data_IF_063794079843
#
_entry.id   IF_063794079843
#
_cell.length_a   1.000
_cell.length_b   1.000
_cell.length_c   1.000
_cell.angle_alpha   90.00
_cell.angle_beta   90.00
_cell.angle_gamma   90.00
#
_symmetry.space_group_name_H-M   'P 1'
#
loop_
_entity.id
_entity.type
_entity.pdbx_description
1 polymer ?
#
# COMPACT_ATOMS: atom_id res chain seq x y z
N UNK A 1 -5.66 2.41 10.15
CA UNK A 1 -5.35 4.02 10.79
C UNK A 1 -5.57 3.96 8.74
N UNK A 2 -6.77 5.42 8.89
CA UNK A 2 -6.85 5.87 7.09
C UNK A 2 -6.58 7.78 7.32
N UNK A 3 -5.60 7.65 6.58
CA UNK A 3 -5.64 9.56 6.38
C UNK A 3 -5.32 10.25 5.04
N UNK A 4 -5.76 10.66 4.77
CA UNK A 4 -5.65 11.56 3.27
C UNK A 4 -5.71 13.24 3.41
N UNK A 5 -4.78 13.75 2.78
CA UNK A 5 -4.84 15.64 2.87
C UNK A 5 -4.31 15.89 1.65
N UNK A 6 -4.34 17.24 1.56
CA UNK A 6 -3.41 17.82 -0.04
C UNK A 6 -2.71 17.92 -0.26
N UNK A 7 -1.64 17.84 -1.58
CA UNK A 7 -0.68 17.37 -1.44
C UNK A 7 0.11 18.15 -1.03
N UNK A 8 -0.14 20.16 -1.14
CA UNK A 8 -0.07 20.90 -0.68
C UNK A 8 0.03 21.15 0.60
N UNK A 9 -0.20 20.25 1.16
CA UNK A 9 -0.21 20.61 3.01
C UNK A 9 0.41 19.00 3.35
N UNK A 10 1.31 18.40 2.82
CA UNK A 10 2.11 17.43 2.98
C UNK A 10 3.40 18.01 3.68
N UNK A 11 3.89 17.19 4.41
CA UNK A 11 5.34 17.57 4.90
C UNK A 11 6.16 17.55 3.70
N UNK A 12 7.10 18.53 3.69
CA UNK A 12 8.26 18.71 2.59
C UNK A 12 8.90 16.99 1.95
N UNK A 13 9.31 17.06 1.12
CA UNK A 13 10.17 15.79 1.17
C UNK A 13 11.80 16.25 1.54
N UNK A 14 11.77 15.08 2.44
CA UNK A 14 13.47 15.44 3.61
C UNK A 14 14.45 14.72 2.37
N UNK A 15 15.24 15.26 1.57
CA UNK A 15 16.43 14.29 0.64
C UNK A 15 17.45 13.70 2.14
N UNK A 16 17.50 12.87 2.06
CA UNK A 16 18.17 12.03 3.23
C UNK A 16 17.61 11.74 4.51
N UNK A 17 16.52 11.71 4.98
CA UNK A 17 15.91 11.48 5.69
C UNK A 17 15.44 9.49 5.19
N UNK A 18 16.19 9.32 4.29
CA UNK A 18 16.10 8.14 4.17
C UNK A 18 17.93 7.07 4.03
N UNK A 19 18.22 7.67 4.60
CA UNK A 19 20.24 7.36 4.92
C UNK A 19 20.05 6.36 5.45
N UNK A 20 19.28 4.93 5.20
CA UNK A 20 19.93 3.61 5.55
C UNK A 20 20.89 3.32 5.45
N UNK A 21 21.74 3.12 6.28
CA UNK A 21 23.23 2.39 6.22
C UNK A 21 22.79 1.10 6.39
N UNK A 22 24.03 0.20 6.57
CA UNK A 22 23.55 -1.59 6.04
C UNK A 22 22.93 -1.92 7.58
N UNK A 23 23.27 -1.84 8.42
CA UNK A 23 22.02 -2.26 9.79
C UNK A 23 20.87 -1.84 9.73
N UNK A 24 20.95 -0.57 9.43
CA UNK A 24 19.30 -0.33 9.24
C UNK A 24 18.41 -0.85 8.15
N UNK A 25 19.14 -1.31 6.85
CA UNK A 25 18.42 -2.14 5.94
C UNK A 25 18.30 -3.14 6.84
N UNK A 26 19.13 -3.92 6.96
CA UNK A 26 19.35 -4.91 7.38
C UNK A 26 17.89 -5.20 8.63
N UNK A 27 17.58 -4.33 9.81
CA UNK A 27 17.06 -4.12 10.69
C UNK A 27 15.11 -4.07 10.08
N UNK A 28 14.71 -3.27 8.97
CA UNK A 28 13.84 -3.08 8.24
C UNK A 28 13.36 -4.40 7.20
N UNK A 29 14.54 -5.22 6.72
CA UNK A 29 14.54 -6.63 6.67
C UNK A 29 14.19 -7.44 7.07
N UNK A 30 14.54 -7.46 8.46
CA UNK A 30 14.06 -8.29 9.47
C UNK A 30 12.90 -8.24 9.04
N UNK A 31 12.27 -6.63 10.18
CA UNK A 31 10.78 -6.52 10.21
C UNK A 31 9.40 -6.66 9.02
N UNK A 32 10.03 -6.11 8.15
CA UNK A 32 9.15 -5.62 6.86
C UNK A 32 9.68 -5.97 6.05
N UNK A 33 8.49 -6.28 4.86
CA UNK A 33 9.25 -6.28 3.44
C UNK A 33 8.34 -5.10 2.64
N UNK A 34 8.71 -4.52 2.07
CA UNK A 34 8.89 -2.55 1.23
C UNK A 34 8.82 -3.07 -0.36
N UNK A 35 7.87 -2.76 -0.72
CA UNK A 35 7.64 -2.63 -2.27
C UNK A 35 6.92 -2.08 -2.72
N UNK A 36 6.90 -0.93 -4.27
CA UNK A 36 6.74 0.23 -4.88
C UNK A 36 5.31 -0.28 -5.77
N UNK A 37 4.35 0.42 -6.15
CA UNK A 37 3.56 0.22 -6.52
C UNK A 37 3.03 1.51 -7.55
N UNK A 38 2.59 1.46 -8.73
CA UNK A 38 1.68 2.52 -9.82
C UNK A 38 0.54 2.15 -9.79
N UNK A 39 -0.10 3.09 -9.98
CA UNK A 39 -1.47 3.36 -10.77
C UNK A 39 -1.92 4.62 -11.49
N UNK A 40 -2.39 3.79 -12.59
CA UNK A 40 -2.34 4.90 -14.12
C UNK A 40 -4.02 5.36 -13.92
N UNK A 41 -4.10 6.25 -13.61
CA UNK A 41 -5.56 7.33 -13.81
C UNK A 41 -6.06 7.14 -15.19
N UNK A 42 -5.06 6.78 -16.25
CA UNK A 42 -6.07 6.84 -17.54
C UNK A 42 -6.93 5.74 -17.86
N UNK A 43 -6.70 4.81 -17.23
CA UNK A 43 -6.98 3.51 -17.22
C UNK A 43 -7.62 2.78 -16.23
N UNK A 44 -7.17 3.54 -14.84
CA UNK A 44 -7.71 2.48 -13.36
C UNK A 44 -6.89 1.35 -13.47
N UNK A 45 -5.38 1.02 -13.44
CA UNK A 45 -4.93 0.01 -13.48
C UNK A 45 -3.72 0.01 -12.75
N UNK A 46 -3.52 -0.67 -11.22
CA UNK A 46 -2.49 -0.67 -10.64
C UNK A 46 -1.54 -2.00 -11.31
N UNK A 47 -0.22 -1.32 -11.05
CA UNK A 47 0.92 -2.44 -11.36
C UNK A 47 2.02 -2.69 -10.27
N UNK A 48 1.74 -3.87 -9.55
CA UNK A 48 2.43 -4.58 -8.26
C UNK A 48 3.89 -4.94 -8.67
N UNK A 49 4.70 -4.67 -7.81
CA UNK A 49 5.68 -5.85 -7.39
C UNK A 49 5.12 -7.16 -7.13
N UNK A 50 6.13 -8.05 -7.06
CA UNK A 50 5.69 -9.53 -7.48
C UNK A 50 5.46 -10.00 -5.66
N UNK A 51 6.18 -8.79 -4.94
CA UNK A 51 5.85 -9.52 -3.13
C UNK A 51 4.42 -9.17 -2.82
N UNK A 52 3.90 -8.20 -3.07
CA UNK A 52 2.59 -7.43 -3.23
C UNK A 52 1.78 -8.42 -4.03
N UNK A 53 2.36 -8.30 -5.73
CA UNK A 53 1.40 -9.56 -6.33
C UNK A 53 0.77 -10.62 -5.16
N UNK A 54 1.80 -11.42 -4.32
CA UNK A 54 2.23 -12.60 -4.52
C UNK A 54 1.50 -12.84 -2.62
N UNK A 55 1.47 -11.71 -2.25
CA UNK A 55 0.88 -11.11 -0.45
C UNK A 55 -0.85 -10.47 -0.84
N UNK A 56 -1.46 -9.55 -1.82
CA UNK A 56 -2.50 -10.06 -2.24
C UNK A 56 -3.11 -10.99 -3.27
N UNK A 57 -2.55 -12.10 -3.26
CA UNK A 57 -3.44 -13.33 -3.94
C UNK A 57 -3.95 -13.12 -5.14
N UNK A 58 -2.40 -12.32 -6.26
CA UNK A 58 -2.88 -12.10 -7.79
C UNK A 58 -2.20 -13.22 -8.58
N UNK A 59 -2.53 -13.51 -9.45
CA UNK A 59 -1.85 -13.86 -10.35
C UNK A 59 -0.70 -12.78 -11.15
N UNK A 60 -1.93 -11.43 -11.84
CA UNK A 60 -0.98 -10.47 -12.44
C UNK A 60 -0.38 -9.60 -11.57
N UNK A 61 0.27 -8.95 -12.20
CA UNK A 61 1.30 -8.08 -11.65
C UNK A 61 0.23 -6.84 -11.96
N UNK A 62 -0.72 -7.01 -12.45
CA UNK A 62 -1.87 -5.93 -13.04
C UNK A 62 -2.83 -6.07 -13.11
N UNK A 63 -3.65 -4.92 -12.49
CA UNK A 63 -4.73 -5.31 -11.74
C UNK A 63 -6.02 -3.79 -11.80
N UNK A 64 -6.99 -3.50 -11.14
CA UNK A 64 -8.04 -2.65 -11.06
C UNK A 64 -8.34 -2.50 -9.35
N UNK A 65 -8.83 -1.00 -9.14
CA UNK A 65 -8.70 -0.94 -7.90
C UNK A 65 -9.32 -2.03 -6.44
N UNK A 66 -10.81 -2.58 -7.52
CA UNK A 66 -11.26 -3.87 -7.05
C UNK A 66 -11.00 -4.92 -6.63
N UNK A 67 -10.42 -5.40 -7.44
CA UNK A 67 -9.25 -6.63 -7.49
C UNK A 67 -8.01 -6.51 -6.16
N UNK A 68 -7.65 -5.21 -6.08
CA UNK A 68 -6.65 -5.31 -5.19
C UNK A 68 -7.43 -4.80 -3.76
N UNK A 69 -8.46 -4.39 -3.23
CA UNK A 69 -8.79 -4.24 -2.24
C UNK A 69 -9.96 -5.08 -1.67
N UNK A 70 -10.28 -6.02 -2.64
CA UNK A 70 -11.33 -7.53 -2.90
C UNK A 70 -10.86 -8.31 -1.43
N UNK A 71 -9.55 -8.42 -1.23
CA UNK A 71 -8.77 -9.41 -0.22
C UNK A 71 -8.53 -8.45 1.12
N UNK A 72 -8.76 -7.65 1.30
CA UNK A 72 -8.91 -6.64 2.62
C UNK A 72 -10.03 -6.91 3.56
N UNK A 73 -9.71 -6.27 4.91
CA UNK A 73 -10.67 -6.61 5.95
C UNK A 73 -11.44 -5.98 5.49
N UNK A 74 -13.38 -6.58 5.47
CA UNK A 74 -14.18 -6.68 5.06
C UNK A 74 -14.60 -4.65 5.73
N UNK A 75 -14.75 -4.35 6.52
CA UNK A 75 -14.78 -2.85 7.39
C UNK A 75 -13.71 -2.04 6.84
N UNK A 76 -13.04 -2.58 6.07
CA UNK A 76 -12.17 -1.10 5.91
C UNK A 76 -12.15 -0.99 4.29
N UNK A 77 -12.55 -2.05 3.29
CA UNK A 77 -12.68 -2.14 1.92
C UNK A 77 -13.66 -0.98 1.53
N UNK A 78 -14.60 -0.06 2.28
CA UNK A 78 -14.79 1.21 1.84
C UNK A 78 -14.19 2.74 1.69
N UNK A 79 -13.37 2.52 3.06
CA UNK A 79 -12.93 3.42 3.70
C UNK A 79 -11.62 3.28 2.63
N UNK A 80 -10.95 2.41 1.73
CA UNK A 80 -9.76 1.82 1.27
C UNK A 80 -10.20 2.69 -0.39
N UNK A 81 -11.09 2.25 -0.84
CA UNK A 81 -12.01 2.81 -1.58
C UNK A 81 -11.98 4.44 -2.09
N UNK A 82 -12.82 4.86 -1.00
CA UNK A 82 -12.88 6.52 -0.63
C UNK A 82 -11.37 6.95 -1.07
N UNK A 83 -10.22 6.07 -0.42
CA UNK A 83 -9.40 7.08 -0.23
C UNK A 83 -8.98 7.46 -1.36
N UNK A 84 -8.30 5.97 -2.19
CA UNK A 84 -8.37 6.27 -4.03
C UNK A 84 -9.12 6.72 -4.76
N UNK A 85 -10.24 7.28 -4.69
CA UNK A 85 -11.58 7.93 -5.13
C UNK A 85 -10.35 9.25 -4.59
N UNK A 86 -10.49 9.96 -3.68
CA UNK A 86 -10.30 11.05 -3.56
C UNK A 86 -8.97 11.01 -4.08
N UNK A 87 -8.05 10.60 -3.70
CA UNK A 87 -6.36 10.73 -4.25
C UNK A 87 -6.58 10.59 -5.95
N UNK A 88 -7.66 9.96 -6.81
CA UNK A 88 -7.81 10.55 -8.04
C UNK A 88 -8.25 11.76 -8.59
N UNK A 89 -8.97 12.25 -7.57
CA UNK A 89 -9.90 13.47 -8.43
C UNK A 89 -9.16 14.56 -7.60
N UNK A 90 -8.27 14.11 -7.06
CA UNK A 90 -7.28 15.75 -6.44
C UNK A 90 -5.98 15.20 -5.89
N UNK A 91 -4.94 16.01 -6.48
CA UNK A 91 -3.56 15.68 -5.90
C UNK A 91 -3.34 15.90 -4.44
N UNK A 92 -3.42 14.33 -4.21
CA UNK A 92 -3.79 14.35 -2.62
C UNK A 92 -1.85 13.43 -1.90
N UNK A 93 -1.81 13.35 -0.84
CA UNK A 93 -0.92 12.41 -0.13
C UNK A 93 -1.97 11.52 0.96
N UNK A 94 -1.90 10.21 0.76
CA UNK A 94 -2.60 9.62 1.64
C UNK A 94 -1.89 8.37 2.41
N UNK A 95 -2.23 7.99 3.53
CA UNK A 95 -1.85 6.26 4.42
C UNK A 95 -3.29 5.54 4.81
N UNK A 96 -3.04 4.09 4.83
CA UNK A 96 -4.01 3.78 5.02
C UNK A 96 -3.11 2.30 6.19
N UNK A 97 -3.71 1.56 6.54
CA UNK A 97 -3.27 0.37 7.51
C UNK A 97 -4.62 -0.69 7.46
N UNK A 98 -4.19 -1.36 6.97
CA UNK A 98 -5.92 -2.78 7.16
C UNK A 98 -5.38 -4.26 7.09
N UNK A 99 -5.93 -5.24 6.40
CA UNK A 99 -5.62 -6.66 7.15
C UNK A 99 -5.45 -7.24 5.39
N UNK A 100 -4.59 -8.08 5.25
CA UNK A 100 -5.13 -9.04 4.30
C UNK A 100 -5.47 -10.29 4.47
N UNK A 101 -6.40 -10.72 3.94
CA UNK A 101 -7.83 -12.04 4.27
C UNK A 101 -7.69 -13.05 2.84
N UNK A 102 -6.95 -13.96 2.69
CA UNK A 102 -7.11 -14.77 1.45
C UNK A 102 -7.54 -16.37 2.42
N UNK A 103 -8.14 -17.33 1.97
CA UNK A 103 -8.76 -18.19 2.15
C UNK A 103 -7.57 -18.94 2.41
N UNK A 104 -7.69 -19.55 3.63
CA UNK A 104 -6.60 -20.51 3.50
C UNK A 104 -5.61 -20.41 4.19
N UNK A 105 -4.95 -18.87 4.06
CA UNK A 105 -3.71 -18.04 5.04
C UNK A 105 -4.13 -17.65 5.91
N UNK A 106 -2.78 -17.53 6.85
CA UNK A 106 -2.65 -16.57 7.60
C UNK A 106 -3.13 -15.15 7.57
N UNK A 107 -3.44 -13.99 8.18
CA UNK A 107 -4.09 -12.97 7.96
C UNK A 107 -2.94 -11.84 8.26
N UNK A 108 -2.55 -11.17 6.93
CA UNK A 108 -1.33 -10.12 6.89
C UNK A 108 -1.41 -8.86 7.13
N UNK A 109 -1.17 -8.08 7.88
CA UNK A 109 -1.42 -6.97 7.84
C UNK A 109 -0.75 -5.94 6.97
N UNK A 110 -0.85 -4.62 6.26
CA UNK A 110 -0.36 -4.42 5.33
C UNK A 110 -0.78 -2.19 5.96
N UNK A 111 0.32 -1.95 5.68
CA UNK A 111 0.24 -0.32 5.68
C UNK A 111 0.82 0.34 4.06
N UNK A 112 -0.07 1.37 3.35
CA UNK A 112 0.52 1.57 2.69
C UNK A 112 0.65 3.43 2.42
N UNK A 113 1.69 3.72 1.66
CA UNK A 113 1.51 5.15 2.12
C UNK A 113 1.89 5.30 0.50
N UNK A 114 0.91 6.85 -0.49
CA UNK A 114 1.60 7.05 -1.50
C UNK A 114 0.61 8.61 -1.66
N UNK A 115 1.29 9.12 -3.37
CA UNK A 115 0.61 10.15 -3.19
C UNK A 115 0.13 9.91 -4.88
N UNK A 116 -0.85 11.05 -5.23
CA UNK A 116 -1.31 11.75 -6.49
C UNK A 116 -0.46 12.61 -6.62
N UNK A 117 -0.20 12.65 -8.41
CA UNK A 117 0.01 13.88 -8.88
C UNK A 117 -0.19 14.05 -10.77
N UNK A 118 0.27 15.02 -11.26
CA UNK A 118 -0.33 15.43 -12.59
C UNK A 118 -1.80 15.44 -13.09
N UNK A 119 -2.66 15.52 -12.02
CA UNK A 119 -4.10 15.59 -11.95
C UNK A 119 -4.78 16.89 -12.42
N UNK A 120 -3.66 17.91 -12.23
CA UNK A 120 -3.88 19.64 -12.83
C UNK A 120 -3.40 20.24 -13.94
N UNK A 121 -2.81 18.81 -14.91
CA UNK A 121 -2.31 18.71 -15.94
C UNK A 121 -3.16 18.65 -17.15
N UNK A 122 -2.73 18.68 -19.00
CA UNK A 122 -3.28 17.96 -19.86
C UNK A 122 -2.98 16.60 -19.52
N UNK A 123 -2.82 15.79 -19.16
CA UNK A 123 -1.93 14.60 -18.89
C UNK A 123 -2.95 13.69 -17.91
N UNK A 124 -3.01 12.71 -18.17
CA UNK A 124 -3.60 11.82 -17.17
C UNK A 124 -2.97 11.23 -15.79
N UNK A 125 -3.25 11.76 -14.65
CA UNK A 125 -2.04 11.56 -13.69
C UNK A 125 -2.14 10.25 -13.11
N UNK A 126 -1.16 10.13 -12.10
CA UNK A 126 -0.57 8.80 -11.88
C UNK A 126 -0.54 8.76 -10.31
N UNK A 127 -0.74 7.83 -9.85
CA UNK A 127 -0.64 7.31 -8.24
C UNK A 127 0.23 6.35 -7.98
N UNK A 128 1.57 7.07 -6.93
CA UNK A 128 2.51 6.44 -6.81
C UNK A 128 2.32 5.87 -5.12
N UNK A 129 3.22 5.08 -4.80
CA UNK A 129 2.84 4.26 -3.21
C UNK A 129 4.18 3.11 -3.17
N UNK A 130 4.03 2.85 -1.76
CA UNK A 130 4.79 1.96 -1.18
C UNK A 130 3.99 0.97 -0.36
N UNK A 131 3.76 -0.41 -0.32
CA UNK A 131 3.25 -1.18 0.87
C UNK A 131 4.67 -1.32 1.61
N UNK A 132 4.34 -1.60 2.82
CA UNK A 132 4.89 -2.23 3.39
C UNK A 132 3.94 -3.13 4.51
N UNK A 133 4.51 -4.48 4.50
CA UNK A 133 4.08 -5.71 4.83
C UNK A 133 5.63 -6.30 5.95
N UNK A 134 4.39 -6.23 7.30
CA UNK A 134 5.13 -6.47 8.44
C UNK A 134 5.63 -8.30 8.25
N UNK A 135 6.81 -9.15 9.01
CA UNK A 135 7.06 -9.76 9.05
C UNK A 135 6.29 -11.03 9.79
N UNK A 136 5.05 -10.97 9.96
CA UNK A 136 4.02 -11.65 11.09
C UNK A 136 2.61 -11.65 10.69
N UNK A 137 2.27 -12.35 11.06
CA UNK A 137 0.88 -12.80 11.00
C UNK A 137 0.25 -12.65 11.71
N UNK A 138 -0.86 -12.46 11.78
CA UNK A 138 -2.23 -12.32 12.75
C UNK A 138 -3.26 -13.96 12.26
N UNK A 139 -3.10 -14.51 13.46
CA UNK A 139 -4.02 -16.24 13.65
C UNK A 139 -5.38 -15.66 13.82
N UNK A 140 -6.05 -16.49 12.74
CA UNK A 140 -7.59 -16.73 13.43
C UNK A 140 -7.45 -16.78 14.40
N UNK A 141 -7.23 -17.75 15.56
CA UNK A 141 -7.28 -18.14 16.83
C UNK A 141 -5.86 -17.79 17.93
N UNK A 142 -5.71 -16.41 17.69
CA UNK A 142 -4.47 -15.66 18.65
C UNK A 142 -3.26 -16.53 18.69
N UNK A 143 -2.67 -17.92 18.18
CA UNK A 143 -1.02 -18.03 18.38
C UNK A 143 -0.78 -17.68 17.64
N UNK A 144 0.45 -16.74 18.10
CA UNK A 144 1.72 -15.95 18.03
C UNK A 144 2.77 -17.15 17.41
N UNK A 145 3.06 -16.99 16.70
CA UNK A 145 4.11 -17.28 16.20
C UNK A 145 5.36 -17.30 16.72
N UNK A 146 5.91 -18.22 17.31
CA UNK A 146 7.74 -18.23 17.44
C UNK A 146 8.13 -17.30 16.33
N UNK A 147 9.05 -16.79 16.18
CA UNK A 147 10.31 -16.24 15.55
C UNK A 147 11.46 -17.56 15.52
N UNK A 148 11.58 -17.99 14.65
CA UNK A 148 12.87 -18.98 14.55
C UNK A 148 13.97 -18.17 14.51
#
# INVERSE_FOLDING_TARGET
MFKIIKTDLSSPFLPGSMEFDETDNELLTQYCVTERWTGDLSNGLFTLGEKATLAHGMTERTCGLLNLIRCYEPLDRTRVLELFEQAAASSSSFCFSTTIHLDGTPRQPVFCVGESTGLEEKYAGTIIGVFIFPRFQIDLAGRRFKRQ
#
